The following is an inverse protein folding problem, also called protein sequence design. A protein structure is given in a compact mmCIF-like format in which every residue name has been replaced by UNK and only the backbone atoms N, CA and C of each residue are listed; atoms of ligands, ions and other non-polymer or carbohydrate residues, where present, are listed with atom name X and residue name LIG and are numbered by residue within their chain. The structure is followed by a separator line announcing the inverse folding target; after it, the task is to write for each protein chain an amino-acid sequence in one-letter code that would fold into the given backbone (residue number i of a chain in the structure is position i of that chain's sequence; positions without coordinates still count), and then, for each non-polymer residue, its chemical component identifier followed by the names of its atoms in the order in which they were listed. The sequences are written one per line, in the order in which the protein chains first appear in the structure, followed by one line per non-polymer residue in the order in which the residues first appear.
data_IF_618933414647
#
_entry.id   IF_618933414647
#
_cell.length_a   1.000
_cell.length_b   1.000
_cell.length_c   1.000
_cell.angle_alpha   90.00
_cell.angle_beta   90.00
_cell.angle_gamma   90.00
#
_symmetry.space_group_name_H-M   'P 1'
#
loop_
_entity.id
_entity.type
_entity.pdbx_description
1 polymer ?
#
# COMPACT_ATOMS: atom_id res chain seq x y z
N UNK A 1 -22.68 -40.76 44.86
CA UNK A 1 -22.59 -39.70 44.82
C UNK A 1 -21.34 -39.28 43.53
N UNK A 2 -21.73 -39.13 42.49
CA UNK A 2 -20.62 -38.68 40.95
C UNK A 2 -20.98 -37.47 41.31
N UNK A 3 -20.08 -37.18 41.47
CA UNK A 3 -19.09 -35.93 40.91
C UNK A 3 -19.38 -35.03 39.15
N UNK A 4 -20.32 -34.45 38.61
CA UNK A 4 -20.20 -33.85 37.44
C UNK A 4 -19.58 -32.63 37.37
N UNK A 5 -17.93 -32.59 36.66
CA UNK A 5 -17.22 -31.74 36.90
C UNK A 5 -18.12 -30.86 35.11
N UNK A 6 -18.08 -29.63 35.31
CA UNK A 6 -18.76 -28.88 34.21
C UNK A 6 -17.38 -28.29 33.87
N UNK A 7 -17.06 -28.61 32.52
CA UNK A 7 -15.57 -28.05 31.89
C UNK A 7 -16.43 -26.75 31.08
N UNK A 8 -16.30 -25.73 31.43
CA UNK A 8 -16.29 -24.25 31.05
C UNK A 8 -15.80 -23.80 29.46
N UNK A 9 -16.74 -24.19 28.25
CA UNK A 9 -16.44 -24.54 26.69
C UNK A 9 -16.31 -22.46 27.02
N UNK A 10 -14.44 -21.61 26.99
CA UNK A 10 -14.44 -20.66 26.48
C UNK A 10 -14.70 -20.61 24.80
N UNK A 11 -15.59 -20.40 24.40
CA UNK A 11 -15.50 -19.57 22.96
C UNK A 11 -14.68 -18.56 23.00
N UNK A 12 -13.50 -18.78 22.33
CA UNK A 12 -12.49 -17.43 21.96
C UNK A 12 -13.61 -16.69 20.75
N UNK A 13 -14.15 -15.87 20.80
CA UNK A 13 -14.76 -15.37 19.59
C UNK A 13 -13.60 -14.65 18.95
N UNK A 14 -12.90 -14.50 17.96
CA UNK A 14 -11.99 -14.31 16.95
C UNK A 14 -12.64 -13.13 16.42
N UNK A 15 -12.92 -12.40 16.97
CA UNK A 15 -13.16 -10.94 16.11
C UNK A 15 -12.51 -10.76 15.18
N UNK A 16 -12.82 -10.99 14.11
CA UNK A 16 -12.13 -10.44 12.50
C UNK A 16 -12.44 -9.16 12.61
N UNK A 17 -11.08 -8.65 13.06
CA UNK A 17 -10.57 -6.68 12.96
C UNK A 17 -10.76 -6.63 11.10
N UNK A 18 -11.84 -6.64 10.66
CA UNK A 18 -11.95 -5.84 9.43
C UNK A 18 -10.89 -5.01 9.25
N UNK A 19 -10.04 -5.20 8.21
CA UNK A 19 -8.90 -4.54 7.70
C UNK A 19 -10.00 -3.58 7.19
N UNK A 20 -9.80 -1.89 7.36
CA UNK A 20 -10.46 -0.63 6.48
C UNK A 20 -10.05 -0.63 5.12
N UNK A 21 -10.35 -1.35 4.26
CA UNK A 21 -9.49 -1.22 3.09
C UNK A 21 -10.19 0.42 2.38
N UNK A 22 -8.31 0.73 2.19
CA UNK A 22 -8.42 1.32 0.76
C UNK A 22 -9.15 0.76 -0.34
N UNK A 23 -8.20 1.05 -1.82
CA UNK A 23 -8.53 0.34 -2.57
C UNK A 23 -8.96 -1.34 -2.14
N UNK A 24 -9.64 -1.09 -2.56
CA UNK A 24 -9.90 -2.91 -1.98
C UNK A 24 -9.44 -4.19 -2.65
N UNK A 25 -8.33 -4.95 -1.73
CA UNK A 25 -8.19 -6.01 -2.27
C UNK A 25 -9.31 -6.72 -2.40
N UNK A 26 -9.60 -7.21 -3.53
CA UNK A 26 -10.77 -7.88 -4.49
C UNK A 26 -10.27 -9.91 -4.52
N UNK A 27 -8.81 -9.85 -4.92
CA UNK A 27 -7.83 -11.35 -5.37
C UNK A 27 -7.00 -11.04 -4.94
N UNK A 28 -6.31 -12.20 -5.36
CA UNK A 28 -4.74 -12.60 -5.19
C UNK A 28 -4.20 -13.66 -6.40
N UNK A 29 -3.28 -13.42 -7.32
CA UNK A 29 -2.78 -13.80 -8.32
C UNK A 29 -3.76 -14.54 -9.78
N UNK A 30 -4.95 -12.95 -9.83
CA UNK A 30 -5.77 -12.78 -10.76
C UNK A 30 -5.26 -13.07 -11.93
N UNK A 31 -5.88 -13.15 -12.80
CA UNK A 31 -5.41 -13.46 -14.40
C UNK A 31 -7.20 -13.28 -14.85
N UNK A 32 -6.97 -13.24 -16.13
CA UNK A 32 -7.94 -12.84 -17.32
C UNK A 32 -8.80 -11.42 -16.99
N UNK A 33 -8.34 -10.92 -16.57
CA UNK A 33 -8.98 -9.53 -15.50
C UNK A 33 -9.83 -8.60 -16.63
N UNK A 34 -11.49 -8.41 -16.59
CA UNK A 34 -12.14 -7.22 -16.76
C UNK A 34 -13.09 -6.68 -16.32
N UNK A 35 -13.19 -5.59 -16.45
CA UNK A 35 -14.21 -4.56 -15.69
C UNK A 35 -15.09 -4.15 -16.87
N UNK A 36 -16.80 -4.17 -16.23
CA UNK A 36 -17.55 -3.60 -16.32
C UNK A 36 -18.51 -2.95 -15.81
N UNK A 37 -19.21 -2.03 -16.10
CA UNK A 37 -19.92 -0.83 -15.31
C UNK A 37 -21.06 -0.48 -16.13
N UNK A 38 -22.38 -1.06 -15.05
CA UNK A 38 -23.44 -0.55 -15.81
C UNK A 38 -24.25 0.79 -15.25
N UNK A 39 -25.22 0.99 -16.53
CA UNK A 39 -26.02 2.73 -16.35
C UNK A 39 -26.16 2.93 -14.73
N UNK A 40 -26.23 2.19 -14.00
CA UNK A 40 -26.61 2.20 -12.37
C UNK A 40 -25.03 2.35 -12.00
N UNK A 41 -24.45 2.33 -12.35
CA UNK A 41 -22.85 2.62 -11.93
C UNK A 41 -21.98 1.31 -11.28
N UNK A 42 -22.88 0.28 -10.66
CA UNK A 42 -22.33 -0.76 -10.55
C UNK A 42 -21.67 -1.65 -11.29
N UNK A 43 -20.11 -1.88 -11.28
CA UNK A 43 -19.36 -2.77 -11.35
C UNK A 43 -19.59 -4.21 -11.80
N UNK A 44 -18.75 -4.92 -13.00
CA UNK A 44 -19.08 -6.49 -12.67
C UNK A 44 -17.54 -6.47 -12.93
N UNK A 45 -16.80 -7.35 -12.22
CA UNK A 45 -15.63 -7.73 -12.44
C UNK A 45 -15.75 -9.37 -12.70
N UNK A 46 -14.89 -9.50 -14.18
CA UNK A 46 -14.55 -10.83 -13.92
C UNK A 46 -13.01 -11.22 -13.95
N UNK A 47 -12.23 -12.37 -13.21
CA UNK A 47 -11.20 -12.86 -12.95
C UNK A 47 -10.93 -14.33 -12.84
N UNK A 48 -10.16 -14.82 -12.82
CA UNK A 48 -9.45 -15.91 -12.84
C UNK A 48 -8.65 -15.87 -11.39
N UNK A 49 -8.86 -16.79 -10.61
CA UNK A 49 -8.00 -17.14 -9.39
C UNK A 49 -7.64 -18.21 -9.42
N UNK A 50 -6.85 -19.13 -9.97
CA UNK A 50 -6.09 -20.36 -9.90
C UNK A 50 -6.89 -21.18 -10.88
N UNK A 51 -8.00 -21.92 -10.88
CA UNK A 51 -8.62 -22.68 -11.69
C UNK A 51 -9.95 -22.45 -11.83
N UNK A 52 -10.25 -21.29 -10.82
CA UNK A 52 -11.98 -20.68 -10.50
C UNK A 52 -12.06 -19.34 -11.21
N UNK A 53 -13.06 -19.10 -12.10
CA UNK A 53 -13.56 -17.85 -12.46
C UNK A 53 -14.42 -17.66 -11.52
N UNK A 54 -13.93 -15.74 -11.60
CA UNK A 54 -15.19 -14.87 -10.18
C UNK A 54 -15.71 -13.92 -10.98
N UNK A 55 -17.22 -13.99 -10.56
CA UNK A 55 -17.72 -12.78 -11.27
C UNK A 55 -18.22 -12.08 -10.18
N UNK A 56 -17.36 -11.02 -10.04
CA UNK A 56 -17.87 -9.88 -8.33
C UNK A 56 -18.76 -8.51 -9.22
N UNK A 57 -19.78 -8.48 -8.24
CA UNK A 57 -20.34 -7.56 -8.25
C UNK A 57 -19.82 -6.39 -7.35
N UNK A 58 -19.81 -5.08 -7.51
CA UNK A 58 -19.10 -3.79 -6.41
C UNK A 58 -20.02 -2.52 -7.08
N UNK A 59 -19.89 -2.17 -5.69
CA UNK A 59 -21.09 -0.82 -5.62
C UNK A 59 -20.94 -0.09 -4.63
N UNK A 60 -21.09 0.82 -4.41
CA UNK A 60 -21.20 1.95 -3.60
C UNK A 60 -19.52 2.63 -3.39
N UNK A 61 -19.61 3.64 -1.95
CA UNK A 61 -18.04 4.51 -2.31
C UNK A 61 -17.67 4.77 -3.23
N UNK A 62 -17.54 6.21 -3.16
CA UNK A 62 -16.92 7.06 -4.12
C UNK A 62 -15.03 7.38 -3.85
N UNK A 63 -15.63 8.30 -2.36
CA UNK A 63 -14.26 9.09 -1.98
C UNK A 63 -13.75 8.60 -0.62
N UNK A 64 -12.91 8.96 0.01
CA UNK A 64 -12.07 8.55 1.42
C UNK A 64 -12.87 9.47 1.69
N UNK A 65 -12.97 9.30 3.79
CA UNK A 65 -13.14 10.03 4.64
C UNK A 65 -11.80 10.51 5.27
N UNK A 66 -11.80 11.91 5.25
CA UNK A 66 -10.91 12.03 6.32
C UNK A 66 -10.67 11.42 8.06
N UNK A 67 -9.54 10.95 8.12
CA UNK A 67 -9.65 9.78 9.42
C UNK A 67 -10.42 10.70 10.64
N UNK A 68 -11.37 10.48 11.32
CA UNK A 68 -11.43 10.86 12.48
C UNK A 68 -10.76 11.35 13.40
N UNK A 69 -10.80 12.37 14.14
CA UNK A 69 -10.09 12.60 15.49
C UNK A 69 -10.08 11.53 16.76
N UNK A 70 -11.16 10.86 16.60
CA UNK A 70 -11.62 9.70 17.52
C UNK A 70 -11.92 8.52 17.41
N UNK A 71 -11.36 7.10 18.04
CA UNK A 71 -11.38 6.06 17.80
C UNK A 71 -13.36 5.94 17.24
N UNK A 72 -14.60 6.88 17.94
CA UNK A 72 -15.50 6.08 17.78
C UNK A 72 -16.08 6.91 16.64
N UNK A 73 -14.84 7.99 15.38
CA UNK A 73 -15.34 8.59 14.62
C UNK A 73 -16.10 7.89 13.76
N UNK A 74 -16.12 8.58 12.77
CA UNK A 74 -17.26 7.37 10.93
C UNK A 74 -15.77 6.71 10.52
N UNK A 75 -16.63 5.58 10.39
CA UNK A 75 -15.65 4.70 9.68
C UNK A 75 -15.36 4.93 7.94
N UNK A 76 -13.96 4.36 7.54
CA UNK A 76 -13.80 4.72 6.27
C UNK A 76 -14.93 3.91 5.38
N UNK A 77 -14.94 5.18 4.47
CA UNK A 77 -15.75 4.20 3.16
C UNK A 77 -15.46 3.28 2.24
N UNK A 78 -16.17 2.20 2.22
CA UNK A 78 -15.62 0.48 1.80
C UNK A 78 -17.07 0.46 0.33
N UNK A 79 -16.21 -0.29 -0.66
CA UNK A 79 -17.03 -1.27 -1.44
C UNK A 79 -17.98 -1.82 -1.27
N UNK A 80 -19.21 -2.41 -1.50
CA UNK A 80 -20.14 -3.51 -1.04
C UNK A 80 -19.47 -4.30 -2.70
N UNK A 81 -19.50 -5.63 -2.19
CA UNK A 81 -18.90 -6.67 -2.80
C UNK A 81 -19.72 -7.79 -2.77
N UNK A 82 -20.31 -8.18 -3.90
CA UNK A 82 -21.28 -9.43 -4.12
C UNK A 82 -20.65 -10.81 -4.45
N UNK A 83 -19.89 -11.76 -4.29
CA UNK A 83 -18.69 -12.87 -4.66
C UNK A 83 -19.25 -13.61 -5.54
N UNK A 84 -20.73 -13.86 -5.34
CA UNK A 84 -22.35 -14.69 -5.46
C UNK A 84 -21.71 -14.69 -7.46
N UNK A 85 -21.49 -13.13 -8.13
CA UNK A 85 -21.90 -12.77 -9.02
C UNK A 85 -23.43 -12.80 -9.64
N UNK A 86 -24.26 -12.06 -8.56
CA UNK A 86 -25.38 -11.95 -8.39
C UNK A 86 -26.56 -13.08 -8.71
N UNK A 87 -25.72 -14.28 -8.30
CA UNK A 87 -26.19 -15.98 -8.14
C UNK A 87 -26.55 -16.40 -7.19
N UNK A 88 -27.89 -16.47 -6.91
CA UNK A 88 -28.86 -17.21 -5.87
C UNK A 88 -29.79 -17.13 -5.92
N UNK A 89 -30.97 -17.68 -4.94
CA UNK A 89 -32.21 -18.32 -5.61
C UNK A 89 -33.50 -17.30 -6.08
N UNK A 90 -33.05 -16.59 -5.79
CA UNK A 90 -34.18 -14.89 -6.13
C UNK A 90 -33.12 -14.38 -7.44
N UNK A 91 -32.21 -14.62 -7.83
CA UNK A 91 -31.48 -13.81 -8.78
C UNK A 91 -31.20 -15.03 -10.21
N UNK A 92 -31.80 -13.96 -11.34
CA UNK A 92 -30.85 -14.79 -11.83
C UNK A 92 -29.35 -14.65 -12.58
N UNK A 93 -28.18 -15.06 -13.02
CA UNK A 93 -27.16 -15.14 -13.36
C UNK A 93 -26.70 -13.92 -13.97
N UNK A 94 -26.40 -12.95 -13.00
CA UNK A 94 -26.38 -11.43 -13.46
C UNK A 94 -24.80 -10.74 -14.54
N UNK A 95 -24.36 -11.85 -14.48
CA UNK A 95 -23.16 -11.48 -15.18
C UNK A 95 -23.26 -12.13 -16.60
N UNK A 96 -24.20 -13.26 -16.79
CA UNK A 96 -24.64 -13.33 -18.68
C UNK A 96 -25.51 -12.16 -18.60
N UNK A 97 -26.40 -11.17 -18.02
CA UNK A 97 -27.33 -10.20 -18.59
C UNK A 97 -27.03 -8.80 -18.34
N UNK A 98 -25.83 -8.44 -17.82
CA UNK A 98 -24.65 -7.25 -17.45
C UNK A 98 -24.53 -6.39 -19.03
N UNK A 99 -24.87 -5.19 -18.85
CA UNK A 99 -25.29 -4.41 -20.01
C UNK A 99 -24.06 -3.77 -19.54
N UNK A 100 -23.02 -3.63 -20.09
CA UNK A 100 -21.73 -2.57 -20.05
C UNK A 100 -22.39 -0.82 -20.78
N UNK A 101 -22.25 0.15 -19.63
CA UNK A 101 -22.26 1.30 -20.25
C UNK A 101 -20.99 1.86 -19.92
N UNK A 102 -19.64 1.32 -19.79
CA UNK A 102 -18.56 1.93 -19.42
C UNK A 102 -17.72 2.82 -20.46
N UNK A 103 -17.72 3.84 -20.39
CA UNK A 103 -17.06 4.75 -20.68
C UNK A 103 -15.42 4.62 -20.92
N UNK A 104 -14.61 4.75 -22.48
CA UNK A 104 -13.24 4.62 -22.05
C UNK A 104 -12.86 5.56 -20.89
N UNK A 105 -11.53 5.77 -20.33
CA UNK A 105 -10.87 6.15 -19.45
C UNK A 105 -10.46 6.89 -19.81
N UNK A 106 -10.55 8.26 -19.31
CA UNK A 106 -10.16 10.19 -19.44
C UNK A 106 -9.32 10.47 -18.16
N UNK A 107 -9.25 9.97 -17.16
CA UNK A 107 -8.88 10.57 -16.12
C UNK A 107 -7.16 10.32 -15.68
N UNK A 108 -6.84 10.88 -14.18
CA UNK A 108 -5.51 10.52 -14.54
C UNK A 108 -4.67 9.42 -14.32
N UNK A 109 -3.13 9.20 -15.01
CA UNK A 109 -2.40 8.29 -15.15
C UNK A 109 -2.50 6.98 -13.48
N UNK A 110 -2.44 5.84 -13.88
CA UNK A 110 -2.73 5.17 -12.42
C UNK A 110 -1.32 4.28 -12.64
N UNK A 111 -0.74 4.33 -11.60
CA UNK A 111 0.14 3.42 -11.35
C UNK A 111 0.01 1.92 -11.19
N UNK A 112 0.40 1.01 -12.12
CA UNK A 112 0.21 -0.52 -11.70
C UNK A 112 -1.18 -0.68 -12.25
N UNK A 113 -1.65 -0.40 -13.74
CA UNK A 113 -2.51 0.12 -13.64
C UNK A 113 -3.11 -1.83 -14.77
N UNK A 114 -4.28 -1.60 -14.33
CA UNK A 114 -4.78 -3.20 -15.28
C UNK A 114 -5.81 -2.87 -16.38
N UNK A 115 -7.07 -2.47 -15.65
CA UNK A 115 -8.00 -1.92 -16.64
C UNK A 115 -8.58 -0.66 -15.50
N UNK A 116 -9.64 0.40 -16.65
CA UNK A 116 -10.03 1.50 -16.02
C UNK A 116 -11.24 2.02 -16.48
N UNK A 117 -12.12 2.89 -16.37
CA UNK A 117 -13.32 3.05 -16.94
C UNK A 117 -13.88 4.00 -16.24
N UNK A 118 -14.46 5.09 -17.28
CA UNK A 118 -15.79 6.49 -16.96
C UNK A 118 -16.67 5.59 -16.77
N UNK A 119 -17.77 5.65 -15.58
CA UNK A 119 -19.26 5.22 -15.40
C UNK A 119 -19.97 6.50 -16.13
N UNK A 120 -21.32 5.77 -16.43
CA UNK A 120 -22.31 7.18 -16.98
C UNK A 120 -22.41 8.37 -16.16
N UNK A 121 -22.39 7.79 -14.39
CA UNK A 121 -22.03 9.37 -13.85
C UNK A 121 -20.95 10.06 -13.89
N UNK A 122 -19.90 9.95 -14.88
CA UNK A 122 -18.40 10.77 -14.43
C UNK A 122 -17.51 10.02 -13.38
N UNK A 123 -18.02 9.18 -12.60
CA UNK A 123 -17.16 8.20 -11.73
C UNK A 123 -15.98 7.69 -12.07
N UNK A 124 -15.24 7.23 -12.11
CA UNK A 124 -14.12 5.98 -12.13
C UNK A 124 -14.03 4.48 -11.24
N UNK A 125 -14.15 3.64 -12.30
CA UNK A 125 -13.80 2.61 -11.73
C UNK A 125 -12.83 1.89 -12.37
N UNK A 126 -11.83 1.90 -11.36
CA UNK A 126 -9.76 0.90 -12.06
C UNK A 126 -10.07 -0.31 -10.86
N UNK A 127 -9.03 -0.90 -12.07
CA UNK A 127 -8.28 -2.27 -11.47
C UNK A 127 -6.90 -2.18 -11.72
N UNK A 128 -5.80 -2.29 -10.49
CA UNK A 128 -4.42 -2.04 -10.19
C UNK A 128 -3.82 -3.22 -9.82
N UNK A 129 -2.67 -3.84 -10.27
CA UNK A 129 -2.53 -4.53 -9.64
C UNK A 129 -0.86 -4.73 -9.53
N UNK A 130 -0.47 -4.77 -8.55
CA UNK A 130 1.11 -5.15 -7.94
C UNK A 130 1.63 -5.88 -6.99
N UNK A 131 2.66 -6.26 -6.47
CA UNK A 131 3.49 -7.50 -6.13
C UNK A 131 3.12 -6.77 -4.28
N UNK A 132 2.90 -7.51 -3.80
CA UNK A 132 2.49 -7.02 -2.06
C UNK A 132 3.09 -8.19 -1.59
N UNK A 133 3.82 -9.43 -2.18
CA UNK A 133 4.40 -10.13 -1.61
C UNK A 133 4.44 -10.63 -0.12
N UNK A 134 4.12 -9.92 0.82
CA UNK A 134 4.56 -10.29 1.95
C UNK A 134 3.75 -10.14 3.08
N UNK A 135 3.17 -11.35 3.70
CA UNK A 135 2.58 -11.71 4.72
C UNK A 135 3.06 -10.43 6.32
N UNK A 136 2.01 -10.29 6.60
CA UNK A 136 2.10 -9.49 7.99
C UNK A 136 3.35 -9.73 8.99
N UNK A 137 3.88 -10.71 8.58
CA UNK A 137 5.36 -11.29 9.05
C UNK A 137 6.63 -10.41 8.77
N UNK A 138 6.49 -9.53 7.88
CA UNK A 138 7.80 -8.26 7.74
C UNK A 138 8.55 -9.12 6.67
N UNK A 139 9.41 -8.43 5.99
CA UNK A 139 10.09 -8.03 5.06
C UNK A 139 10.70 -9.66 4.34
N UNK A 140 10.48 -10.35 3.60
CA UNK A 140 11.92 -11.28 3.51
C UNK A 140 11.77 -11.24 1.50
N UNK A 141 12.85 -9.76 1.24
CA UNK A 141 12.43 -9.85 -0.22
C UNK A 141 12.94 -10.61 -1.23
N UNK A 142 13.86 -11.57 -0.48
CA UNK A 142 14.40 -12.41 -1.81
C UNK A 142 14.05 -13.48 -1.78
N UNK A 143 12.82 -13.81 -0.37
CA UNK A 143 12.27 -15.29 -0.47
C UNK A 143 10.79 -14.96 -1.51
N UNK A 144 11.06 -15.85 -2.66
CA UNK A 144 10.25 -16.28 -4.32
C UNK A 144 9.11 -16.40 -3.66
N UNK A 145 8.37 -17.12 -2.48
CA UNK A 145 7.14 -17.88 -2.24
C UNK A 145 6.54 -17.03 -1.70
N UNK A 146 6.90 -15.53 -1.52
CA UNK A 146 5.73 -14.46 -0.72
C UNK A 146 5.55 -13.62 -2.06
N UNK A 147 6.21 -13.46 -3.29
CA UNK A 147 5.57 -12.92 -4.22
C UNK A 147 4.37 -13.17 -4.65
N UNK A 148 3.35 -12.58 -4.43
CA UNK A 148 1.61 -12.14 -4.62
C UNK A 148 1.23 -11.02 -5.23
N UNK A 149 0.70 -11.26 -6.46
CA UNK A 149 0.18 -10.14 -6.98
C UNK A 149 -1.51 -9.73 -6.47
N UNK A 150 -1.33 -8.40 -5.83
CA UNK A 150 -3.03 -8.26 -5.32
C UNK A 150 -3.90 -7.62 -6.55
N UNK A 151 -4.92 -7.88 -6.61
CA UNK A 151 -5.59 -7.06 -6.92
C UNK A 151 -6.95 -6.19 -6.48
N UNK A 152 -6.21 -4.72 -6.75
CA UNK A 152 -7.35 -3.53 -6.14
C UNK A 152 -7.94 -3.01 -6.65
N UNK A 153 -9.34 -3.07 -6.21
CA UNK A 153 -10.50 -2.33 -6.92
C UNK A 153 -10.66 -0.75 -6.60
N UNK A 154 -11.02 0.15 -7.08
CA UNK A 154 -11.16 1.37 -6.61
C UNK A 154 -12.28 1.88 -7.40
N UNK A 155 -13.02 3.21 -6.78
CA UNK A 155 -14.16 3.61 -7.23
C UNK A 155 -14.30 4.89 -6.56
N UNK A 156 -13.68 5.99 -7.88
CA UNK A 156 -13.71 7.48 -7.04
C UNK A 156 -14.22 8.24 -7.93
N UNK A 157 -14.12 9.92 -7.65
CA UNK A 157 -14.52 10.93 -8.72
C UNK A 157 -13.35 11.99 -8.24
N UNK A 158 -12.93 12.65 -8.72
CA UNK A 158 -11.84 14.08 -8.64
C UNK A 158 -10.43 13.49 -8.74
N UNK A 159 -9.52 14.34 -8.11
CA UNK A 159 -8.46 14.33 -7.91
C UNK A 159 -7.77 12.40 -7.19
N UNK A 160 -6.74 12.42 -7.60
CA UNK A 160 -5.98 11.62 -6.53
C UNK A 160 -5.01 11.76 -5.79
N UNK A 161 -5.05 10.48 -4.72
CA UNK A 161 -3.95 10.89 -3.68
C UNK A 161 -2.20 11.83 -4.04
N UNK A 162 -1.90 12.20 -3.43
CA UNK A 162 -1.04 12.67 -4.07
C UNK A 162 0.43 12.74 -2.91
N UNK A 163 1.30 11.73 -3.91
CA UNK A 163 2.64 11.35 -2.80
C UNK A 163 4.00 11.97 -3.67
N UNK A 164 3.82 12.72 -2.42
CA UNK A 164 5.69 13.75 -3.15
C UNK A 164 6.62 12.98 -2.54
N UNK A 165 7.59 12.99 -2.82
CA UNK A 165 8.98 12.36 -2.37
C UNK A 165 10.39 12.68 -3.11
N UNK A 166 10.96 12.96 -1.63
CA UNK A 166 12.37 13.08 -1.27
C UNK A 166 13.02 11.90 -1.24
N UNK A 167 14.74 12.57 -1.45
CA UNK A 167 15.66 11.52 -1.18
C UNK A 167 16.68 11.96 -0.13
N UNK A 168 17.46 11.64 0.49
CA UNK A 168 19.09 11.93 0.87
C UNK A 168 19.54 10.59 1.81
N UNK A 169 20.84 11.42 2.01
CA UNK A 169 21.40 10.67 3.10
C UNK A 169 21.43 11.24 4.62
N UNK A 170 21.20 10.46 5.60
CA UNK A 170 21.29 10.62 6.93
C UNK A 170 22.91 10.15 7.72
N UNK A 171 22.85 10.81 8.75
CA UNK A 171 23.82 10.93 10.06
C UNK A 171 25.14 10.60 8.74
N UNK A 172 25.18 11.78 8.09
CA UNK A 172 26.77 11.96 7.54
C UNK A 172 26.76 10.89 6.31
N UNK A 173 25.42 10.81 5.72
CA UNK A 173 25.70 9.60 4.69
C UNK A 173 26.08 8.19 5.21
N UNK A 174 25.62 7.80 6.24
CA UNK A 174 25.37 6.42 6.79
C UNK A 174 24.20 5.43 6.46
N UNK A 175 23.56 6.46 6.05
CA UNK A 175 21.59 5.84 5.81
C UNK A 175 21.60 6.35 4.33
N UNK A 176 20.90 5.88 3.37
CA UNK A 176 19.83 6.31 2.81
C UNK A 176 18.36 6.39 2.96
N UNK A 177 17.51 7.74 2.88
CA UNK A 177 16.58 7.94 3.27
C UNK A 177 15.44 8.14 2.01
N UNK A 178 13.82 8.06 2.23
CA UNK A 178 13.29 8.90 1.52
C UNK A 178 12.23 9.55 2.51
N UNK A 179 11.34 10.43 2.26
CA UNK A 179 11.16 11.18 2.77
C UNK A 179 9.54 12.41 1.83
N UNK A 180 8.93 12.82 2.60
CA UNK A 180 7.91 13.62 1.80
C UNK A 180 6.61 13.72 2.41
N UNK A 181 5.69 13.55 1.57
CA UNK A 181 4.02 13.48 2.24
C UNK A 181 3.42 13.04 0.91
N UNK A 182 2.61 11.92 2.33
CA UNK A 182 1.44 11.38 1.40
C UNK A 182 -0.02 12.36 1.47
N UNK A 183 -0.88 12.86 0.79
CA UNK A 183 -1.99 13.63 0.85
C UNK A 183 -3.04 13.39 0.02
N UNK A 184 -4.03 14.29 -0.05
CA UNK A 184 -5.19 13.65 -0.57
C UNK A 184 -6.67 15.16 -0.40
N UNK A 185 -6.84 15.98 -1.08
CA UNK A 185 -7.26 16.67 -0.70
C UNK A 185 -6.89 17.60 0.01
N UNK A 186 -5.79 17.88 -0.19
CA UNK A 186 -4.56 19.07 0.36
C UNK A 186 -4.66 18.35 2.26
N UNK A 187 -5.31 17.33 2.51
CA UNK A 187 -5.14 17.12 4.08
C UNK A 187 -4.46 16.17 3.74
N UNK A 188 -3.54 16.03 5.23
CA UNK A 188 -2.53 14.77 5.03
C UNK A 188 -3.10 13.40 5.35
N UNK A 189 -2.94 12.42 4.28
CA UNK A 189 -2.91 11.19 4.63
C UNK A 189 -2.23 10.33 6.17
N UNK A 190 -3.20 10.51 7.38
CA UNK A 190 -1.84 10.52 8.26
C UNK A 190 -1.12 9.38 8.52
N UNK A 191 -0.32 9.15 8.93
CA UNK A 191 0.04 8.42 10.03
C UNK A 191 0.64 7.23 9.47
N UNK A 192 1.66 6.84 8.64
CA UNK A 192 2.57 5.38 8.95
C UNK A 192 2.59 5.07 10.33
N UNK A 193 2.07 3.77 10.72
CA UNK A 193 2.01 2.69 11.76
C UNK A 193 3.03 1.91 11.37
N UNK A 194 3.51 0.92 12.54
CA UNK A 194 3.72 -0.40 12.24
C UNK A 194 2.90 -1.69 12.44
N UNK A 195 2.87 -2.82 11.87
CA UNK A 195 2.07 -3.95 12.20
C UNK A 195 3.01 -4.51 13.69
N UNK A 196 2.44 -5.40 14.31
CA UNK A 196 3.00 -6.12 15.34
C UNK A 196 4.33 -6.52 15.23
N UNK A 197 4.53 -7.42 13.85
CA UNK A 197 5.88 -7.68 12.69
C UNK A 197 6.58 -6.75 12.47
N UNK A 198 6.35 -5.22 12.39
CA UNK A 198 6.80 -4.51 11.86
C UNK A 198 6.75 -3.46 10.88
N UNK A 199 5.92 -4.31 9.72
CA UNK A 199 5.84 -3.69 8.62
C UNK A 199 5.20 -2.35 8.38
N UNK A 200 5.61 -1.80 7.34
CA UNK A 200 5.24 -0.19 7.22
C UNK A 200 3.79 -0.33 7.17
N UNK A 201 2.60 0.44 7.65
CA UNK A 201 1.28 0.74 7.71
C UNK A 201 1.23 1.82 7.81
N UNK A 202 0.01 2.47 6.49
CA UNK A 202 0.06 4.18 6.87
C UNK A 202 -1.72 4.06 8.04
N UNK A 203 -2.34 4.85 8.12
CA UNK A 203 -3.07 5.17 9.57
C UNK A 203 -4.15 4.43 9.23
N UNK A 204 -4.45 3.43 8.39
CA UNK A 204 -5.77 2.74 8.15
C UNK A 204 -5.30 1.39 8.41
N UNK A 205 -3.99 1.13 8.41
CA UNK A 205 -3.06 -0.62 8.76
C UNK A 205 -3.16 -0.88 7.63
N UNK A 206 -3.29 -0.24 6.28
CA UNK A 206 -2.55 -0.70 5.08
C UNK A 206 -1.17 -1.07 5.03
N UNK A 207 -0.62 -1.99 3.97
CA UNK A 207 1.03 -2.14 4.08
C UNK A 207 1.27 -1.02 3.02
N UNK A 208 2.39 -0.38 3.31
CA UNK A 208 3.07 1.11 2.65
C UNK A 208 4.18 0.28 2.02
N UNK A 209 4.91 0.44 1.22
CA UNK A 209 6.27 -0.46 0.66
C UNK A 209 7.14 0.52 -0.23
N UNK A 210 8.36 -0.49 0.08
CA UNK A 210 9.59 0.46 -0.40
C UNK A 210 10.41 -0.66 -0.92
N UNK A 211 10.72 -0.76 -2.03
CA UNK A 211 11.29 -1.45 -3.25
C UNK A 211 12.68 -0.69 -3.18
N UNK A 212 13.64 -1.77 -3.82
CA UNK A 212 14.78 -1.41 -4.23
C UNK A 212 15.30 -1.94 -5.33
N UNK A 213 15.92 -1.39 -6.35
CA UNK A 213 16.64 -2.34 -7.31
C UNK A 213 17.96 -2.50 -7.37
N UNK A 214 18.11 -3.61 -7.63
CA UNK A 214 19.49 -4.09 -7.52
C UNK A 214 20.57 -3.88 -6.44
N UNK A 215 19.79 -4.22 -5.50
CA UNK A 215 19.93 -3.61 -3.89
C UNK A 215 21.43 -5.13 -3.73
N UNK A 216 21.41 -4.63 -2.57
CA UNK A 216 22.76 -5.68 -1.43
C UNK A 216 22.06 -7.27 -1.55
N UNK A 217 20.76 -6.71 -1.45
CA UNK A 217 19.54 -8.13 -1.31
C UNK A 217 19.62 -9.03 -2.78
N UNK A 218 19.95 -8.23 -3.51
CA UNK A 218 19.68 -8.97 -4.77
C UNK A 218 18.99 -8.38 -6.39
N UNK A 219 19.25 -8.94 -7.21
CA UNK A 219 19.19 -7.91 -8.64
C UNK A 219 17.73 -8.30 -8.90
N UNK A 220 17.28 -7.15 -9.72
CA UNK A 220 16.13 -6.89 -9.54
C UNK A 220 15.08 -5.98 -8.58
N UNK A 221 13.66 -5.87 -8.52
CA UNK A 221 12.88 -5.08 -7.46
C UNK A 221 13.17 -5.95 -5.94
N UNK A 222 13.94 -5.60 -4.84
CA UNK A 222 13.58 -6.10 -3.92
C UNK A 222 13.06 -4.91 -2.88
N UNK A 223 12.07 -5.74 -1.81
CA UNK A 223 11.84 -4.93 -0.94
C UNK A 223 12.64 -4.97 0.19
N UNK A 224 12.55 -3.39 0.88
CA UNK A 224 13.11 -3.57 1.67
C UNK A 224 12.54 -3.55 3.42
N UNK A 225 13.43 -3.80 4.27
CA UNK A 225 12.78 -3.30 5.63
C UNK A 225 13.32 -1.82 5.76
N UNK A 226 12.40 -0.95 6.09
CA UNK A 226 12.88 0.15 6.16
C UNK A 226 12.59 0.70 7.69
N UNK A 227 12.62 1.75 8.23
CA UNK A 227 12.43 2.40 9.18
C UNK A 227 11.19 3.84 8.98
N UNK A 228 10.67 3.51 9.62
CA UNK A 228 9.70 4.26 9.20
C UNK A 228 9.00 5.41 10.54
N UNK A 229 8.88 6.48 10.42
CA UNK A 229 8.62 7.19 10.86
C UNK A 229 7.09 8.31 10.06
N UNK A 230 6.45 8.32 11.14
CA UNK A 230 5.69 9.66 10.10
C UNK A 230 4.81 10.33 10.78
N UNK A 231 4.03 11.32 11.05
CA UNK A 231 3.46 12.88 11.23
C UNK A 231 2.51 13.18 10.22
N UNK A 232 1.62 14.29 11.11
CA UNK A 232 1.00 15.28 10.75
C UNK A 232 1.63 16.22 10.15
N UNK A 233 1.28 16.96 9.25
CA UNK A 233 0.36 16.39 7.92
C UNK A 233 0.32 15.24 7.04
N UNK A 234 0.82 14.30 6.99
CA UNK A 234 1.08 13.10 5.99
C UNK A 234 2.45 13.03 5.48
N UNK A 235 3.34 13.53 6.30
CA UNK A 235 4.93 13.68 6.52
C UNK A 235 5.51 12.31 6.55
N UNK A 236 6.32 11.74 5.64
CA UNK A 236 6.79 10.08 6.30
C UNK A 236 8.40 10.26 6.24
N UNK A 237 9.19 9.38 6.64
CA UNK A 237 10.42 9.48 6.23
C UNK A 237 10.84 7.64 6.52
N UNK A 238 11.52 7.21 5.65
CA UNK A 238 11.62 6.25 5.67
C UNK A 238 12.96 5.98 5.33
N UNK A 239 14.19 5.59 6.75
CA UNK A 239 15.57 5.30 6.41
C UNK A 239 15.66 3.77 5.77
N UNK A 240 15.97 3.39 4.60
CA UNK A 240 16.95 2.11 4.49
C UNK A 240 17.40 1.74 5.44
N UNK A 241 17.40 1.16 6.79
CA UNK A 241 17.76 0.61 7.68
C UNK A 241 17.37 -0.64 7.93
N UNK A 242 18.14 -1.69 7.43
CA UNK A 242 17.99 -3.00 7.61
C UNK A 242 17.83 -3.71 8.97
N UNK A 243 16.38 -3.70 9.24
CA UNK A 243 15.56 -4.34 10.53
C UNK A 243 16.07 -6.06 10.20
N UNK A 244 15.96 -6.68 11.21
CA UNK A 244 16.23 -8.30 10.72
C UNK A 244 15.16 -8.64 12.89
N UNK A 245 13.88 -9.04 12.05
CA UNK A 245 13.19 -9.14 13.41
C UNK A 245 13.19 -10.67 13.92
N UNK A 246 14.25 -11.03 13.40
CA UNK A 246 14.66 -12.59 14.27
C UNK A 246 15.72 -12.43 15.36
N UNK A 247 16.52 -11.47 14.62
CA UNK A 247 17.76 -11.47 15.52
C UNK A 247 17.82 -9.62 16.76
N UNK A 248 16.90 -8.84 15.62
CA UNK A 248 16.51 -7.53 15.97
C UNK A 248 15.37 -7.04 15.08
N UNK A 249 14.59 -8.20 14.19
CA UNK A 249 13.93 -7.92 13.34
C UNK A 249 14.08 -9.34 12.16
N UNK A 250 14.38 -9.40 10.68
CA UNK A 250 13.87 -9.67 9.85
C UNK A 250 15.34 -10.61 9.41
N UNK A 251 15.00 -11.80 8.87
CA UNK A 251 15.72 -12.82 8.47
C UNK A 251 16.68 -12.71 7.66
N UNK A 252 18.13 -12.37 7.83
CA UNK A 252 18.76 -12.00 6.59
C UNK A 252 18.99 -13.07 5.48
N UNK A 253 19.30 -12.14 4.18
CA UNK A 253 20.04 -13.12 3.21
C UNK A 253 21.04 -13.76 3.57
N UNK A 254 21.29 -15.04 2.75
CA UNK A 254 22.42 -15.88 3.01
C UNK A 254 23.88 -15.23 2.86
N UNK A 255 24.97 -15.50 3.77
CA UNK A 255 25.95 -14.77 3.56
C UNK A 255 25.86 -13.14 4.31
N UNK A 256 24.88 -12.84 5.07
CA UNK A 256 25.16 -11.76 5.53
C UNK A 256 24.18 -12.07 7.03
N UNK A 257 24.88 -10.86 7.39
CA UNK A 257 24.73 -10.81 9.25
C UNK A 257 23.86 -9.27 9.39
N UNK A 258 23.41 -9.29 10.46
CA UNK A 258 23.00 -7.99 11.15
C UNK A 258 23.96 -6.62 11.32
N UNK A 259 25.13 -7.24 11.27
CA UNK A 259 25.95 -5.96 11.93
C UNK A 259 26.72 -5.95 10.06
N UNK A 260 26.62 -6.87 9.63
CA UNK A 260 27.05 -6.82 7.83
C UNK A 260 26.03 -5.81 6.54
N UNK A 261 24.96 -5.58 7.22
CA UNK A 261 24.40 -4.69 6.31
C UNK A 261 24.46 -3.58 6.45
N UNK A 262 24.87 -3.24 4.97
CA UNK A 262 25.24 -1.37 4.31
C UNK A 262 23.51 -1.38 4.63
N UNK A 263 23.70 -0.03 4.23
CA UNK A 263 22.08 1.13 3.74
C UNK A 263 21.63 0.18 2.61
N UNK A 264 20.53 0.11 2.69
CA UNK A 264 19.73 -0.02 1.37
C UNK A 264 19.75 0.98 0.19
N UNK A 265 21.24 0.10 -0.71
CA UNK A 265 21.48 0.77 -1.60
C UNK A 265 20.96 -0.10 -2.67
N UNK A 266 20.24 0.81 -3.82
CA UNK A 266 20.10 0.21 -5.16
C UNK A 266 19.75 1.18 -6.36
N UNK A 267 19.88 1.06 -7.67
CA UNK A 267 20.22 2.63 -8.65
C UNK A 267 19.28 2.73 -8.93
N UNK A 268 17.80 2.65 -8.15
CA UNK A 268 16.18 2.85 -8.27
C UNK A 268 15.09 2.63 -6.89
N UNK A 269 14.49 3.12 -6.09
CA UNK A 269 13.67 3.25 -5.74
C UNK A 269 12.19 3.30 -5.63
N UNK A 270 11.40 3.04 -5.47
CA UNK A 270 9.97 2.84 -5.37
C UNK A 270 8.86 2.77 -4.10
N UNK A 271 8.55 3.78 -3.97
CA UNK A 271 7.51 3.62 -2.99
C UNK A 271 5.98 3.37 -3.17
N UNK A 272 5.27 2.75 -2.87
CA UNK A 272 4.09 2.24 -3.39
C UNK A 272 3.14 2.17 -2.02
N UNK A 273 1.98 3.32 -2.40
CA UNK A 273 1.28 3.53 -1.26
C UNK A 273 -0.27 3.25 -1.48
N UNK A 274 -1.15 2.52 -0.91
CA UNK A 274 -2.49 2.28 -0.73
C UNK A 274 -3.40 3.40 -0.77
N UNK A 275 -4.33 4.14 -2.16
CA UNK A 275 -5.36 5.04 -1.78
C UNK A 275 -6.00 5.15 -0.98
N UNK A 276 -6.53 6.17 0.08
CA UNK A 276 -7.39 6.61 0.85
C UNK A 276 -8.66 5.90 0.59
N UNK A 277 -9.64 5.11 1.44
CA UNK A 277 -10.99 4.61 1.74
C UNK A 277 -10.27 4.03 0.14
N UNK A 278 -11.50 4.27 -0.85
CA UNK A 278 -11.63 3.49 -2.31
C UNK A 278 -10.94 4.08 -3.59
N UNK A 279 -9.81 5.31 -3.24
CA UNK A 279 -9.47 5.64 -4.23
C UNK A 279 -8.17 4.93 -4.56
N UNK A 280 -7.50 5.31 -6.20
CA UNK A 280 -6.31 4.07 -6.46
C UNK A 280 -5.13 4.26 -5.61
N UNK A 281 -4.67 3.38 -5.79
CA UNK A 281 -2.98 3.06 -5.05
C UNK A 281 -2.06 4.26 -6.17
N UNK A 282 -1.30 4.85 -5.65
CA UNK A 282 -0.22 5.70 -5.91
C UNK A 282 0.96 4.80 -5.66
N UNK A 283 1.80 5.62 -6.59
CA UNK A 283 3.57 5.13 -6.73
C UNK A 283 4.70 6.02 -6.97
N UNK A 284 4.88 6.10 -6.29
CA UNK A 284 6.51 7.47 -6.99
C UNK A 284 7.53 5.80 -7.43
N UNK A 285 8.46 6.30 -8.63
CA UNK A 285 9.82 5.48 -8.46
C UNK A 285 10.77 6.83 -8.84
N UNK A 286 12.02 6.56 -8.68
CA UNK A 286 13.30 7.79 -8.46
C UNK A 286 14.49 6.81 -8.67
N UNK A 287 15.46 7.79 -9.08
CA UNK A 287 16.99 7.10 -8.58
C UNK A 287 16.84 6.47 -7.27
N UNK A 288 17.82 5.57 -7.36
CA UNK A 288 18.67 5.55 -6.19
C UNK A 288 20.00 6.43 -5.61
N UNK A 289 20.03 7.08 -4.58
CA UNK A 289 21.09 7.78 -4.31
C UNK A 289 22.43 6.31 -4.37
N UNK A 290 23.73 6.91 -4.72
CA UNK A 290 25.21 6.45 -4.47
C UNK A 290 25.20 6.76 -3.73
N UNK A 291 26.58 5.86 -2.75
CA UNK A 291 26.98 6.18 -1.63
C UNK A 291 27.84 7.38 -0.86
N UNK A 292 27.66 8.52 -0.43
CA UNK A 292 27.88 9.56 0.45
C UNK A 292 29.33 10.15 0.06
N UNK A 293 29.75 11.22 -0.62
CA UNK A 293 30.97 11.24 -0.67
C UNK A 293 31.15 12.73 0.36
N UNK A 294 31.75 12.73 0.99
CA UNK A 294 31.50 14.29 2.05
C UNK A 294 32.77 15.44 1.13
N UNK A 295 33.50 14.49 0.23
CA UNK A 295 34.35 15.49 -0.64
C UNK A 295 34.10 15.81 -1.92
N UNK A 296 32.59 15.55 -2.32
CA UNK A 296 31.96 15.64 -3.66
C UNK A 296 31.16 16.85 -3.26
N UNK A 297 31.44 18.35 -3.94
CA UNK A 297 30.74 19.14 -3.60
C UNK A 297 28.92 18.88 -4.36
N UNK A 298 28.74 18.44 -5.31
CA UNK A 298 27.60 17.40 -5.19
C UNK A 298 26.70 17.02 -4.35
N UNK A 299 27.23 15.78 -3.38
CA UNK A 299 26.66 15.73 -2.79
C UNK A 299 26.11 16.41 -1.50
N UNK A 300 26.98 17.37 -0.85
CA UNK A 300 27.13 17.96 0.08
C UNK A 300 26.08 19.23 -0.11
N UNK A 301 25.59 19.71 -1.77
CA UNK A 301 24.78 20.61 -1.92
C UNK A 301 23.49 19.76 -1.97
N UNK A 302 23.21 18.45 -2.53
CA UNK A 302 22.08 17.78 -2.07
C UNK A 302 21.56 17.74 -0.66
N UNK A 303 22.77 17.38 -0.17
CA UNK A 303 21.88 16.85 1.01
C UNK A 303 21.22 18.13 1.88
N UNK A 304 21.70 19.49 1.53
CA UNK A 304 21.80 20.39 2.08
C UNK A 304 20.64 20.62 1.26
N UNK A 305 20.14 20.95 0.25
CA UNK A 305 18.95 21.28 -0.49
C UNK A 305 17.86 20.79 0.50
N UNK A 306 18.10 19.28 0.24
CA UNK A 306 16.90 17.90 0.84
C UNK A 306 16.79 18.28 2.66
N UNK A 307 17.66 19.02 3.29
CA UNK A 307 17.92 19.47 4.64
C UNK A 307 16.70 20.25 4.64
N UNK A 308 17.00 21.39 3.81
CA UNK A 308 16.12 22.64 3.88
C UNK A 308 14.51 22.07 3.32
N UNK A 309 14.01 21.22 2.40
CA UNK A 309 13.15 20.88 2.26
C UNK A 309 12.50 20.39 3.08
N UNK A 310 12.87 19.18 3.72
CA UNK A 310 12.87 18.75 4.90
C UNK A 310 12.33 19.36 6.00
N UNK A 311 12.85 20.34 6.07
CA UNK A 311 12.60 21.46 7.20
C UNK A 311 11.32 22.57 6.83
N UNK A 312 11.79 22.52 5.59
CA UNK A 312 10.02 23.53 5.19
C UNK A 312 8.65 22.39 5.21
N UNK A 313 8.57 21.30 5.06
CA UNK A 313 7.54 19.99 5.37
C UNK A 313 7.45 19.66 6.52
N UNK A 314 8.29 19.39 7.63
CA UNK A 314 8.22 19.02 8.77
C UNK A 314 7.14 19.60 9.69
N UNK A 315 7.04 21.03 9.20
CA UNK A 315 6.17 21.43 10.15
C UNK A 315 6.31 21.58 11.79
N UNK A 316 7.60 21.04 12.04
CA UNK A 316 7.83 21.23 13.87
C UNK A 316 7.79 19.76 14.11
N UNK A 317 7.51 18.77 13.31
CA UNK A 317 7.87 17.52 13.71
C UNK A 317 9.18 16.54 14.03
N UNK A 318 9.83 16.41 15.07
CA UNK A 318 10.68 15.96 15.42
C UNK A 318 10.90 14.51 14.99
N UNK A 319 10.58 13.50 14.30
CA UNK A 319 10.85 12.20 14.51
C UNK A 319 11.39 12.43 12.86
N UNK A 320 11.68 13.27 12.18
CA UNK A 320 12.50 13.03 10.99
C UNK A 320 13.39 14.23 10.90
N UNK A 321 14.97 13.78 10.95
CA UNK A 321 15.79 14.57 11.75
C UNK A 321 16.43 14.99 10.07
N UNK A 322 16.73 16.17 9.45
CA UNK A 322 17.93 16.42 9.03
C UNK A 322 19.12 15.69 9.36
N UNK A 323 19.79 15.53 8.04
CA UNK A 323 20.80 14.59 8.33
C UNK A 323 22.17 15.15 8.93
#
# INVERSE_FOLDING_TARGET
MRLAVLVPVVVCSLALVGTAGASQLIARNASNISLQVNSNGKALITYRAGRRVTHLIAWGAINARPRPASPSGPRQVKLKLDYSGGWGPWRKLIWKHFKNACQPYDGPELAWFVTACRAPNGSYWALQSWQTALPDLGFVPWMKKQRTWWLHLSHWSGPLPQLEVYQDWVYSGRFQRIFGRYTYKGRGVRGFGTTHFGAPTDSYGRLVFVDTHNSVYGAGWMRENSFVSSGPPGLFCYGFYPFDPLVNGYAHPPGTTHRKRGPGTGDMYRLTATGPGVTPDVSWQGPGLHPYDPNNPSDVEHEHEMNAKLTEIKAGWHKCHAG
#
